data_IF_282434814907
#
_entry.id   IF_282434814907
#
_cell.length_a   1.000
_cell.length_b   1.000
_cell.length_c   1.000
_cell.angle_alpha   90.00
_cell.angle_beta   90.00
_cell.angle_gamma   90.00
#
_symmetry.space_group_name_H-M   'P 1'
#
loop_
_entity.id
_entity.type
_entity.pdbx_description
1 polymer ?
#
# COMPACT_ATOMS: atom_id res chain seq x y z
N UNK A 1 41.36 40.80 18.90
CA UNK A 1 42.18 39.06 18.54
C UNK A 1 41.41 37.97 19.86
N UNK A 2 40.35 37.33 18.92
CA UNK A 2 40.06 36.15 18.75
C UNK A 2 40.49 35.16 18.33
N UNK A 3 41.38 34.92 19.49
CA UNK A 3 41.82 33.16 18.83
C UNK A 3 40.97 31.82 18.51
N UNK A 4 41.01 31.38 17.44
CA UNK A 4 39.78 30.12 17.07
C UNK A 4 41.53 29.50 17.48
N UNK A 5 41.24 28.28 18.46
CA UNK A 5 41.80 27.18 18.71
C UNK A 5 41.35 25.75 18.07
N UNK A 6 42.20 24.98 16.66
CA UNK A 6 41.23 23.84 16.29
C UNK A 6 41.09 22.88 17.20
N UNK A 7 39.92 22.70 17.42
CA UNK A 7 39.17 21.15 17.95
C UNK A 7 39.70 20.19 17.24
N UNK A 8 40.40 18.87 17.80
CA UNK A 8 41.10 17.81 17.63
C UNK A 8 39.89 16.75 16.98
N UNK A 9 40.55 16.18 15.61
CA UNK A 9 39.38 15.01 15.10
C UNK A 9 38.97 13.78 15.99
N UNK A 10 37.83 13.40 16.19
CA UNK A 10 37.89 12.16 16.49
C UNK A 10 38.68 11.67 16.19
N UNK A 11 39.15 9.80 16.51
CA UNK A 11 39.84 9.04 16.92
C UNK A 11 38.59 7.80 16.30
N UNK A 12 38.71 7.61 14.74
CA UNK A 12 38.66 6.16 14.63
C UNK A 12 39.21 4.76 15.51
N UNK A 13 38.08 4.41 16.14
CA UNK A 13 38.29 3.21 16.76
C UNK A 13 37.17 3.04 17.45
N UNK A 14 35.65 2.55 16.65
CA UNK A 14 35.02 1.19 17.31
C UNK A 14 34.37 0.46 15.86
N UNK A 15 35.02 -0.87 16.43
CA UNK A 15 35.06 -2.25 15.54
C UNK A 15 34.00 -3.02 16.18
N UNK A 16 32.85 -2.53 15.97
CA UNK A 16 31.52 -2.82 16.63
C UNK A 16 30.74 -4.10 15.08
N UNK A 17 30.90 -5.47 15.70
CA UNK A 17 30.89 -6.60 14.98
C UNK A 17 29.47 -6.63 14.86
N UNK A 18 28.82 -6.05 13.36
CA UNK A 18 27.80 -6.66 12.57
C UNK A 18 27.55 -7.85 12.35
N UNK A 19 27.33 -8.41 13.36
CA UNK A 19 26.65 -10.07 13.26
C UNK A 19 25.64 -9.97 12.12
N UNK A 20 26.07 -10.38 10.82
CA UNK A 20 25.13 -10.13 9.41
C UNK A 20 23.88 -10.65 10.25
N UNK A 21 22.69 -10.46 10.38
CA UNK A 21 21.36 -10.88 10.27
C UNK A 21 20.99 -11.25 9.03
N UNK A 22 21.73 -12.55 8.26
CA UNK A 22 21.35 -12.60 6.82
C UNK A 22 19.20 -13.00 6.57
N UNK A 23 19.16 -11.65 6.10
CA UNK A 23 18.17 -11.76 5.31
C UNK A 23 17.91 -12.77 4.71
N UNK A 24 16.39 -13.11 4.17
CA UNK A 24 16.46 -14.07 2.69
C UNK A 24 17.21 -13.53 1.72
N UNK A 25 17.96 -14.12 1.55
CA UNK A 25 18.78 -13.42 0.08
C UNK A 25 18.47 -13.76 -0.97
N UNK A 26 16.86 -13.67 -1.52
CA UNK A 26 16.36 -14.33 -2.85
C UNK A 26 15.17 -13.56 -3.06
N UNK A 27 15.53 -11.93 -3.25
CA UNK A 27 14.99 -11.14 -3.85
C UNK A 27 15.54 -11.15 -5.48
N UNK A 28 14.73 -12.69 -5.78
CA UNK A 28 14.86 -12.52 -7.36
C UNK A 28 13.85 -12.25 -8.16
N UNK A 29 14.33 -10.72 -8.61
CA UNK A 29 13.63 -10.41 -9.69
C UNK A 29 14.15 -11.98 -10.76
N UNK A 30 13.14 -12.12 -11.43
CA UNK A 30 13.57 -12.93 -12.55
C UNK A 30 14.74 -12.42 -13.28
N UNK A 31 15.68 -12.71 -13.80
CA UNK A 31 16.81 -12.52 -14.43
C UNK A 31 16.29 -12.71 -15.71
N UNK A 32 15.87 -11.23 -16.42
CA UNK A 32 15.73 -10.63 -17.93
C UNK A 32 14.34 -9.71 -17.24
N UNK A 33 13.38 -9.32 -16.07
CA UNK A 33 12.43 -8.73 -15.95
C UNK A 33 12.97 -7.23 -15.41
N UNK A 34 13.88 -6.84 -15.13
CA UNK A 34 14.32 -5.71 -14.96
C UNK A 34 15.81 -5.06 -15.88
N UNK A 35 15.10 -5.07 -17.23
CA UNK A 35 16.45 -4.18 -17.68
C UNK A 35 16.22 -2.85 -17.43
N UNK A 36 17.42 -2.06 -17.74
CA UNK A 36 17.41 -0.50 -17.01
C UNK A 36 16.41 -0.37 -18.19
N UNK A 37 15.99 -0.94 -19.31
CA UNK A 37 15.15 -0.34 -20.59
C UNK A 37 13.98 -0.94 -21.04
N UNK A 38 13.65 -1.42 -19.48
CA UNK A 38 12.01 -1.66 -19.32
C UNK A 38 11.09 -0.29 -19.08
N UNK A 39 10.47 0.38 -20.35
CA UNK A 39 9.98 1.48 -19.85
C UNK A 39 8.91 0.83 -18.93
N UNK A 40 8.73 2.33 -18.10
CA UNK A 40 8.12 2.39 -16.70
C UNK A 40 6.58 2.33 -17.74
N UNK A 41 6.00 1.54 -17.16
CA UNK A 41 4.01 1.46 -18.33
C UNK A 41 3.55 2.26 -17.94
N UNK A 42 3.21 2.70 -18.87
CA UNK A 42 2.48 3.98 -19.92
C UNK A 42 1.37 4.23 -18.88
N UNK A 43 1.51 5.61 -17.98
CA UNK A 43 1.00 5.99 -17.24
C UNK A 43 -1.13 6.58 -18.07
N UNK A 44 -1.02 6.74 -19.37
CA UNK A 44 -2.34 6.45 -19.42
C UNK A 44 -3.15 5.32 -19.71
N UNK A 45 -3.28 4.42 -19.59
CA UNK A 45 -4.10 3.01 -19.14
C UNK A 45 -3.91 3.09 -17.62
N UNK A 46 -3.12 3.65 -16.75
CA UNK A 46 -3.20 3.66 -15.52
C UNK A 46 -4.47 4.91 -15.23
N UNK A 47 -4.53 5.71 -16.00
CA UNK A 47 -5.34 6.73 -15.84
C UNK A 47 -6.97 6.66 -15.96
N UNK A 48 -6.97 5.58 -17.44
CA UNK A 48 -8.36 5.47 -17.59
C UNK A 48 -9.34 4.33 -16.28
N UNK A 49 -8.72 3.75 -15.58
CA UNK A 49 -9.04 3.04 -14.32
C UNK A 49 -8.70 3.77 -13.22
N UNK A 50 -8.02 4.86 -12.97
CA UNK A 50 -7.94 5.13 -11.66
C UNK A 50 -9.34 6.47 -11.50
N UNK A 51 -9.69 6.46 -10.11
CA UNK A 51 -11.13 7.21 -9.94
C UNK A 51 -11.09 8.65 -10.38
N UNK A 52 -10.13 9.48 -10.26
CA UNK A 52 -9.58 11.00 -10.60
C UNK A 52 -8.63 11.22 -11.55
N UNK A 53 -8.30 9.84 -12.35
CA UNK A 53 -7.88 10.30 -13.54
C UNK A 53 -6.03 10.13 -13.38
N UNK A 54 -5.73 11.37 -14.09
CA UNK A 54 -3.77 11.74 -13.09
C UNK A 54 -4.14 12.35 -12.30
N UNK A 55 -4.49 12.51 -11.27
CA UNK A 55 -4.44 13.22 -10.06
C UNK A 55 -3.99 11.89 -9.05
N UNK A 56 -3.11 12.42 -8.04
CA UNK A 56 -2.34 11.79 -6.64
C UNK A 56 -4.11 11.65 -6.04
N UNK A 57 -4.24 9.95 -5.52
CA UNK A 57 -5.12 9.46 -5.27
C UNK A 57 -4.99 10.00 -3.50
N UNK A 58 -4.12 10.76 -2.72
CA UNK A 58 -4.50 11.15 -1.34
C UNK A 58 -4.54 12.78 -1.53
N UNK A 59 -3.49 12.98 -1.97
CA UNK A 59 -3.73 14.83 -2.44
C UNK A 59 -4.90 15.49 -3.06
N UNK A 60 -5.21 14.73 -4.28
CA UNK A 60 -5.86 15.33 -5.58
C UNK A 60 -5.68 15.99 -6.23
N UNK A 61 -4.07 16.42 -6.20
CA UNK A 61 -3.72 17.08 -6.91
C UNK A 61 -2.95 17.09 -8.53
N UNK A 62 -3.45 17.78 -9.47
CA UNK A 62 -3.18 17.07 -10.60
C UNK A 62 -1.88 16.70 -11.08
N UNK A 63 -1.55 15.95 -11.95
CA UNK A 63 -0.17 15.66 -12.67
C UNK A 63 0.26 17.14 -13.84
N UNK A 64 -0.23 18.03 -13.70
CA UNK A 64 0.03 19.33 -14.59
C UNK A 64 1.46 19.70 -14.56
N UNK A 65 1.66 19.17 -13.40
CA UNK A 65 3.21 19.87 -13.07
C UNK A 65 4.45 18.60 -13.24
N UNK A 66 4.12 17.75 -13.87
CA UNK A 66 5.06 15.83 -13.98
C UNK A 66 4.83 15.55 -12.21
N UNK A 67 4.56 16.43 -11.10
CA UNK A 67 4.45 15.35 -10.01
C UNK A 67 4.07 14.19 -9.30
N UNK A 68 3.00 14.14 -9.82
CA UNK A 68 2.07 12.38 -10.06
C UNK A 68 3.30 11.43 -11.01
N UNK A 69 3.60 10.03 -9.72
CA UNK A 69 4.14 9.57 -10.26
C UNK A 69 3.40 8.25 -10.52
N UNK A 70 2.93 7.35 -11.15
CA UNK A 70 2.33 5.50 -11.13
C UNK A 70 3.27 4.57 -9.89
N UNK A 71 2.58 4.55 -8.54
CA UNK A 71 3.13 3.90 -7.68
C UNK A 71 2.78 2.31 -8.11
N UNK A 72 3.40 1.26 -7.52
CA UNK A 72 2.85 0.13 -7.22
C UNK A 72 2.84 0.12 -6.14
N UNK A 73 1.36 -0.85 -5.49
CA UNK A 73 1.03 -0.78 -4.23
C UNK A 73 1.94 -2.18 -3.58
N UNK A 74 1.98 -3.43 -4.50
CA UNK A 74 2.93 -4.20 -4.18
C UNK A 74 4.18 -4.11 -5.12
N UNK A 75 5.01 -4.27 -4.70
CA UNK A 75 6.51 -3.73 -5.39
C UNK A 75 6.75 -4.88 -6.28
N UNK A 76 7.35 -4.38 -7.48
CA UNK A 76 7.42 -5.23 -8.39
C UNK A 76 8.43 -6.29 -8.65
N UNK A 77 9.64 -6.03 -7.65
CA UNK A 77 10.60 -6.60 -7.26
C UNK A 77 10.36 -7.76 -6.08
N UNK A 78 8.86 -8.92 -5.85
CA UNK A 78 8.82 -9.24 -4.60
C UNK A 78 9.09 -10.30 -4.57
N UNK A 79 9.61 -11.22 -3.84
CA UNK A 79 10.09 -12.02 -3.36
C UNK A 79 8.77 -13.44 -3.96
N UNK A 80 9.48 -14.30 -4.58
CA UNK A 80 8.45 -15.22 -5.63
C UNK A 80 7.98 -16.23 -4.63
N UNK A 81 8.32 -16.74 -3.62
CA UNK A 81 7.72 -16.45 -2.45
C UNK A 81 5.75 -16.10 -2.24
N UNK A 82 6.55 -14.76 -2.04
CA UNK A 82 5.12 -13.58 -2.33
C UNK A 82 4.40 -14.03 -3.56
N UNK A 83 4.79 -13.99 -4.68
CA UNK A 83 4.14 -14.04 -5.62
C UNK A 83 2.98 -15.22 -6.24
N UNK A 84 4.16 -16.55 -5.21
CA UNK A 84 3.15 -17.65 -5.26
C UNK A 84 2.13 -17.83 -4.66
N UNK A 85 2.46 -17.27 -3.49
CA UNK A 85 1.43 -16.87 -2.38
C UNK A 85 0.19 -16.33 -2.91
N UNK A 86 0.29 -14.75 -3.56
CA UNK A 86 -0.96 -14.76 -4.18
C UNK A 86 -1.49 -15.05 -5.59
N UNK A 87 -0.97 -15.71 -6.34
CA UNK A 87 -1.01 -16.96 -7.04
C UNK A 87 -2.29 -17.93 -6.74
N UNK A 88 -1.69 -18.43 -5.58
CA UNK A 88 -2.23 -19.47 -4.69
C UNK A 88 -3.91 -18.94 -4.22
N UNK A 89 -3.53 -17.84 -3.27
CA UNK A 89 -4.98 -17.41 -2.78
C UNK A 89 -5.94 -16.47 -3.51
N UNK A 90 -5.47 -16.19 -4.73
CA UNK A 90 -5.94 -14.90 -6.05
C UNK A 90 -6.36 -16.11 -6.58
N UNK A 91 -6.44 -17.12 -6.51
CA UNK A 91 -6.55 -18.53 -7.75
C UNK A 91 -6.51 -17.79 -9.19
N UNK A 92 -4.85 -17.61 -9.21
CA UNK A 92 -4.29 -17.00 -10.71
C UNK A 92 -3.69 -18.48 -10.98
N UNK A 93 -3.18 -18.99 -12.07
CA UNK A 93 -2.52 -20.27 -12.43
C UNK A 93 -1.11 -19.99 -11.96
N UNK A 94 -0.54 -20.64 -11.67
CA UNK A 94 1.00 -20.17 -11.49
C UNK A 94 2.18 -19.63 -12.85
N UNK A 95 2.88 -18.67 -11.97
CA UNK A 95 3.43 -18.15 -13.03
C UNK A 95 2.70 -16.81 -13.74
N UNK A 96 1.22 -16.59 -14.04
CA UNK A 96 0.40 -15.49 -14.69
C UNK A 96 0.73 -14.57 -13.70
N UNK A 97 0.74 -14.37 -12.52
CA UNK A 97 0.52 -13.07 -11.36
C UNK A 97 1.49 -12.30 -12.32
N UNK A 98 1.04 -11.22 -13.20
CA UNK A 98 1.74 -9.78 -13.66
C UNK A 98 1.49 -8.58 -12.47
N UNK A 99 2.43 -8.19 -11.56
CA UNK A 99 2.37 -7.15 -10.33
C UNK A 99 2.80 -5.58 -11.08
N UNK A 100 2.67 -5.76 -12.46
CA UNK A 100 2.86 -4.68 -13.14
C UNK A 100 1.01 -4.16 -14.02
N UNK A 101 0.30 -4.92 -13.40
CA UNK A 101 -1.10 -4.79 -13.40
C UNK A 101 -1.63 -3.61 -13.09
N UNK A 102 -2.62 -2.76 -13.27
CA UNK A 102 -3.34 -1.48 -13.30
C UNK A 102 -4.02 -1.74 -11.84
N UNK A 103 -4.29 -3.00 -11.08
CA UNK A 103 -4.95 -3.50 -10.10
C UNK A 103 -3.82 -3.33 -8.87
N UNK A 104 -2.46 -2.97 -9.44
CA UNK A 104 -2.03 -3.13 -8.41
C UNK A 104 -0.74 -1.77 -8.42
N UNK A 105 -1.90 -0.76 -8.75
CA UNK A 105 -1.16 0.29 -9.18
C UNK A 105 -2.08 1.64 -9.24
N UNK A 106 -1.22 2.52 -8.30
CA UNK A 106 -1.73 3.97 -7.92
C UNK A 106 -1.10 5.37 -8.09
N UNK A 107 -2.13 6.31 -8.63
CA UNK A 107 -1.12 7.81 -8.58
C UNK A 107 -0.64 8.33 -7.35
N UNK A 108 0.46 8.66 -6.74
CA UNK A 108 0.65 9.34 -5.73
C UNK A 108 2.11 10.81 -6.32
N UNK A 109 1.58 11.88 -5.53
CA UNK A 109 2.55 12.45 -5.49
C UNK A 109 4.02 12.16 -5.29
N UNK A 110 5.12 12.49 -5.57
CA UNK A 110 6.49 12.35 -5.33
C UNK A 110 6.74 11.83 -3.94
N UNK A 111 6.51 13.12 -2.94
CA UNK A 111 7.03 12.80 -1.81
C UNK A 111 6.15 11.64 -0.86
N UNK A 112 4.32 11.91 -1.07
CA UNK A 112 3.63 10.61 -0.89
C UNK A 112 4.09 9.06 -1.18
N UNK A 113 4.51 9.24 -2.42
CA UNK A 113 4.81 7.42 -3.17
C UNK A 113 6.04 7.48 -2.15
N UNK A 114 7.31 8.33 -1.69
CA UNK A 114 8.64 8.26 -1.33
C UNK A 114 7.82 7.49 -0.20
N UNK A 115 7.50 8.63 0.79
CA UNK A 115 7.06 7.90 2.14
C UNK A 115 6.06 6.96 2.04
N UNK A 116 5.18 6.32 0.97
CA UNK A 116 4.43 4.97 1.12
C UNK A 116 5.13 4.06 0.93
N UNK A 117 6.15 4.17 -0.09
CA UNK A 117 7.21 2.98 -0.09
C UNK A 117 8.40 2.88 1.17
N UNK A 118 8.71 3.71 1.93
CA UNK A 118 9.11 3.60 2.87
C UNK A 118 8.13 3.39 3.90
N UNK A 119 7.10 3.10 4.42
CA UNK A 119 6.12 2.25 5.16
C UNK A 119 5.90 3.43 6.17
N UNK A 120 5.67 4.66 5.99
CA UNK A 120 5.16 6.10 6.52
C UNK A 120 3.46 6.63 7.20
N UNK A 121 2.82 5.46 5.78
CA UNK A 121 1.59 5.32 5.70
C UNK A 121 1.19 4.16 4.92
N UNK A 122 -0.38 4.27 5.13
CA UNK A 122 -0.84 2.87 4.01
C UNK A 122 -2.12 3.45 3.60
N UNK A 123 -2.67 2.95 2.44
CA UNK A 123 -4.23 2.72 2.62
C UNK A 123 -4.81 1.15 3.39
N UNK A 124 -5.90 1.80 4.01
CA UNK A 124 -6.37 0.41 4.67
C UNK A 124 -7.80 0.10 4.02
N UNK A 125 -8.42 -1.11 3.37
CA UNK A 125 -9.68 -1.50 3.17
C UNK A 125 -10.76 -1.09 4.32
N UNK A 126 -12.28 -1.14 3.57
CA UNK A 126 -12.69 -0.88 4.95
C UNK A 126 -12.70 -2.10 5.65
N UNK A 127 -13.70 -2.71 6.72
CA UNK A 127 -14.19 -3.78 7.56
C UNK A 127 -14.28 -4.36 6.87
N UNK A 128 -15.57 -4.19 6.06
CA UNK A 128 -16.11 -5.11 5.65
C UNK A 128 -15.92 -6.18 4.28
N UNK A 129 -14.76 -5.30 3.69
CA UNK A 129 -13.97 -6.12 2.49
C UNK A 129 -12.58 -6.87 3.14
N UNK A 130 -12.06 -6.14 4.55
CA UNK A 130 -11.28 -6.76 5.02
C UNK A 130 -11.79 -8.28 6.01
N UNK A 131 -12.87 -7.91 6.14
CA UNK A 131 -13.69 -9.60 6.79
C UNK A 131 -14.04 -10.27 5.69
N UNK A 132 -14.49 -10.20 4.97
CA UNK A 132 -14.42 -10.78 3.52
C UNK A 132 -13.24 -11.29 2.74
N UNK A 133 -12.05 -10.59 2.93
CA UNK A 133 -10.91 -11.43 2.75
C UNK A 133 -10.58 -11.93 3.57
N UNK A 134 -10.60 -12.03 4.88
CA UNK A 134 -10.83 -12.91 6.13
C UNK A 134 -11.12 -14.52 5.80
N UNK A 135 -12.43 -14.39 5.35
CA UNK A 135 -13.42 -15.17 4.72
C UNK A 135 -12.51 -16.40 4.11
N UNK A 136 -11.81 -15.64 2.88
CA UNK A 136 -11.49 -15.87 1.62
C UNK A 136 -10.38 -16.70 1.95
N UNK A 137 -9.37 -16.10 2.68
CA UNK A 137 -7.93 -17.02 2.79
C UNK A 137 -8.32 -17.76 4.30
N UNK A 138 -9.29 -17.89 4.57
CA UNK A 138 -9.07 -19.37 5.75
C UNK A 138 -10.26 -20.30 4.61
N UNK A 139 -10.49 -19.96 3.45
CA UNK A 139 -11.07 -20.69 2.70
C UNK A 139 -13.00 -21.25 3.06
N UNK A 140 -12.87 -20.48 4.12
CA UNK A 140 -14.86 -20.08 4.14
C UNK A 140 -15.77 -19.88 3.27
N UNK A 141 -16.76 -20.15 3.14
CA UNK A 141 -17.78 -20.17 1.92
C UNK A 141 -18.08 -18.66 2.03
N UNK A 142 -17.91 -17.78 1.15
CA UNK A 142 -18.56 -16.18 1.59
C UNK A 142 -19.72 -16.27 1.27
N UNK A 143 -20.55 -15.21 1.33
CA UNK A 143 -21.60 -15.28 1.22
C UNK A 143 -21.71 -14.07 -0.57
N UNK A 144 -23.05 -14.43 -1.07
CA UNK A 144 -22.97 -13.83 -2.13
C UNK A 144 -22.73 -12.40 -2.26
N UNK A 145 -22.05 -11.58 -3.67
CA UNK A 145 -21.66 -10.12 -3.56
C UNK A 145 -23.51 -9.87 -3.24
N UNK A 146 -23.23 -7.77 -2.95
CA UNK A 146 -24.63 -7.55 -3.10
C UNK A 146 -25.18 -7.43 -5.01
N UNK A 147 -26.16 -7.72 -4.72
CA UNK A 147 -27.24 -8.03 -6.14
C UNK A 147 -26.45 -9.51 -6.74
N UNK A 148 -25.89 -10.33 -6.02
CA UNK A 148 -25.62 -12.10 -6.61
C UNK A 148 -26.61 -12.56 -5.26
N UNK A 149 -27.00 -13.90 -6.21
CA UNK A 149 -28.06 -14.72 -5.57
C UNK A 149 -26.96 -15.73 -4.55
N UNK A 150 -26.08 -16.61 -5.72
CA UNK A 150 -25.13 -17.52 -5.55
C UNK A 150 -24.16 -17.41 -4.62
N UNK A 151 -23.60 -18.28 -3.83
CA UNK A 151 -22.22 -17.95 -3.58
C UNK A 151 -20.83 -17.94 -4.52
N UNK A 152 -20.09 -17.35 -4.31
CA UNK A 152 -18.85 -17.33 -4.99
C UNK A 152 -18.25 -19.01 -5.39
N UNK A 153 -17.88 -19.38 -6.36
CA UNK A 153 -17.48 -20.40 -7.25
C UNK A 153 -15.76 -21.05 -6.07
N UNK A 154 -15.42 -22.28 -5.90
CA UNK A 154 -14.31 -22.26 -5.15
C UNK A 154 -13.32 -23.39 -6.05
N UNK A 155 -12.20 -23.13 -6.42
CA UNK A 155 -11.59 -23.88 -6.40
C UNK A 155 -11.13 -25.44 -5.42
N UNK A 156 -9.94 -26.19 -6.03
CA UNK A 156 -10.28 -27.67 -5.72
C UNK A 156 -9.62 -27.27 -4.29
N UNK A 157 -8.80 -26.34 -4.26
CA UNK A 157 -7.60 -26.01 -3.09
C UNK A 157 -8.90 -25.53 -2.01
N UNK A 158 -10.46 -25.16 -2.27
CA UNK A 158 -10.77 -24.20 -1.53
C UNK A 158 -11.11 -22.71 -1.74
N UNK A 159 -10.34 -22.01 -2.28
CA UNK A 159 -9.79 -20.97 -2.56
C UNK A 159 -10.71 -19.92 -3.33
N UNK A 160 -11.54 -19.00 -3.35
CA UNK A 160 -12.48 -17.98 -4.22
C UNK A 160 -11.56 -17.65 -5.03
N UNK A 161 -11.87 -17.53 -6.43
CA UNK A 161 -11.04 -16.14 -7.57
C UNK A 161 -11.66 -14.61 -6.80
N UNK A 162 -10.12 -14.08 -7.32
CA UNK A 162 -10.16 -13.33 -6.23
C UNK A 162 -11.18 -11.93 -6.87
N UNK A 163 -11.23 -12.38 -7.97
CA UNK A 163 -12.48 -11.31 -8.96
C UNK A 163 -14.48 -11.50 -8.38
N UNK A 164 -14.36 -12.71 -7.96
CA UNK A 164 -15.38 -13.06 -7.02
C UNK A 164 -15.69 -12.86 -5.68
N UNK A 165 -14.47 -12.55 -5.07
CA UNK A 165 -13.84 -11.93 -3.53
C UNK A 165 -14.22 -10.53 -3.51
N UNK A 166 -14.13 -9.44 -4.29
CA UNK A 166 -13.66 -8.52 -4.53
C UNK A 166 -13.96 -8.10 -5.99
N UNK A 167 -15.61 -7.94 -7.12
CA UNK A 167 -15.31 -7.51 -8.16
C UNK A 167 -14.93 -6.19 -8.34
N UNK A 168 -14.42 -5.84 -9.40
CA UNK A 168 -13.77 -5.02 -10.56
C UNK A 168 -14.80 -3.71 -10.28
N UNK A 169 -14.74 -3.03 -8.97
CA UNK A 169 -15.33 -1.68 -8.95
C UNK A 169 -14.38 -0.85 -7.69
N UNK A 170 -14.65 0.38 -8.37
CA UNK A 170 -14.15 1.61 -7.56
C UNK A 170 -14.47 0.80 -5.85
N UNK A 171 -13.41 1.38 -4.85
CA UNK A 171 -13.81 0.87 -3.33
C UNK A 171 -12.93 2.34 -2.51
N UNK A 172 -13.67 2.74 -1.48
CA UNK A 172 -13.19 3.32 -0.42
C UNK A 172 -11.85 2.83 0.44
N UNK A 173 -10.98 3.59 0.79
CA UNK A 173 -10.11 2.94 1.93
C UNK A 173 -9.85 3.87 2.59
N UNK A 174 -9.32 3.70 3.92
CA UNK A 174 -8.72 4.75 4.72
C UNK A 174 -7.52 5.36 4.26
N UNK A 175 -7.01 6.86 5.05
CA UNK A 175 -5.91 6.98 4.59
C UNK A 175 -5.29 6.75 6.11
N UNK A 176 -4.12 6.31 5.83
CA UNK A 176 -3.78 5.92 7.69
C UNK A 176 -2.21 6.32 7.48
N UNK A 177 -1.79 7.33 7.71
CA UNK A 177 -0.36 7.97 8.70
C UNK A 177 -0.19 7.05 9.69
N UNK A 178 1.07 6.53 9.81
CA UNK A 178 1.60 5.56 10.88
C UNK A 178 2.13 6.61 11.88
N UNK A 179 2.55 6.06 13.06
CA UNK A 179 3.45 6.41 14.02
C UNK A 179 5.01 7.25 14.07
N UNK A 180 5.42 6.69 12.53
CA UNK A 180 6.14 6.85 12.00
C UNK A 180 6.31 8.04 10.81
N UNK A 181 4.97 8.54 11.10
CA UNK A 181 4.94 10.14 10.11
C UNK A 181 5.51 10.65 10.93
N UNK A 182 6.38 11.77 9.66
CA UNK A 182 7.03 12.98 11.10
C UNK A 182 6.05 14.05 11.61
N UNK A 183 6.14 14.30 12.97
CA UNK A 183 5.42 14.85 13.57
C UNK A 183 4.82 16.69 13.05
N UNK A 184 5.90 17.26 12.23
CA UNK A 184 5.48 18.76 11.93
C UNK A 184 5.23 18.49 10.43
N UNK A 185 5.31 17.45 9.72
CA UNK A 185 5.12 17.20 8.37
C UNK A 185 3.52 17.38 7.89
N UNK A 186 2.88 18.26 7.71
CA UNK A 186 1.12 18.16 7.18
C UNK A 186 1.22 17.27 5.71
N UNK A 187 -0.40 16.71 5.61
CA UNK A 187 -0.89 16.31 4.45
C UNK A 187 -2.03 17.62 4.26
N UNK A 188 -1.34 17.72 2.85
CA UNK A 188 -2.28 18.46 2.32
C UNK A 188 -3.30 18.32 1.40
N UNK A 189 -4.65 18.08 1.37
CA UNK A 189 -5.26 17.51 0.09
C UNK A 189 -6.16 18.41 -0.11
N UNK A 190 -6.70 18.98 -1.53
CA UNK A 190 -8.04 19.47 -2.20
C UNK A 190 -9.49 18.37 -1.46
N UNK A 191 -10.21 19.67 -0.94
CA UNK A 191 -11.27 18.85 -0.55
C UNK A 191 -12.36 18.51 -1.67
N UNK A 192 -12.30 19.02 -2.92
CA UNK A 192 -12.81 18.08 -3.75
C UNK A 192 -11.85 18.38 -4.87
N UNK A 193 -11.82 17.60 -6.11
CA UNK A 193 -10.88 17.85 -7.20
C UNK A 193 -10.87 18.99 -7.87
N UNK A 194 -11.82 19.32 -8.23
CA UNK A 194 -12.22 20.44 -8.99
C UNK A 194 -12.38 21.52 -8.45
N UNK A 195 -11.96 21.64 -6.59
CA UNK A 195 -11.67 23.27 -6.02
C UNK A 195 -10.73 23.44 -6.33
N UNK A 196 -10.61 24.59 -5.50
CA UNK A 196 -9.14 25.05 -5.23
C UNK A 196 -8.74 25.09 -3.69
N UNK A 197 -10.04 24.91 -3.29
CA UNK A 197 -9.91 24.50 -1.47
C UNK A 197 -8.79 23.66 -1.23
N UNK A 198 -7.82 23.67 -0.28
CA UNK A 198 -6.99 22.63 0.45
C UNK A 198 -7.66 22.68 1.72
N UNK A 199 -7.50 21.68 2.61
CA UNK A 199 -7.62 21.30 4.11
C UNK A 199 -5.99 21.11 4.29
N UNK A 200 -5.67 21.54 5.01
CA UNK A 200 -4.05 21.03 5.90
C UNK A 200 -4.83 19.96 7.05
N UNK A 201 -3.92 18.77 6.92
CA UNK A 201 -3.93 17.84 7.96
C UNK A 201 -3.06 17.39 8.53
N UNK A 202 -2.73 17.73 9.97
CA UNK A 202 -1.92 17.37 11.19
C UNK A 202 -1.79 16.26 12.30
N UNK A 203 -1.04 15.63 12.47
CA UNK A 203 -1.22 14.71 13.90
C UNK A 203 -1.82 15.51 14.85
N UNK A 204 -2.44 14.57 15.85
CA UNK A 204 -2.66 13.15 15.88
C UNK A 204 -3.45 12.26 14.97
N UNK A 205 -4.05 13.08 13.42
CA UNK A 205 -5.13 12.28 12.63
C UNK A 205 -6.08 12.31 12.86
N UNK A 206 -6.55 12.51 14.20
CA UNK A 206 -7.60 12.12 14.79
C UNK A 206 -8.44 13.41 15.04
N UNK A 207 -9.85 13.46 15.40
CA UNK A 207 -10.59 14.76 15.30
C UNK A 207 -10.79 14.57 17.11
N UNK A 208 -11.37 15.29 17.54
CA UNK A 208 -11.32 15.37 19.26
C UNK A 208 -12.18 14.28 19.66
N UNK A 209 -13.28 13.68 18.79
CA UNK A 209 -13.89 12.74 19.20
C UNK A 209 -13.65 11.26 18.16
N UNK A 210 -12.27 10.96 18.61
CA UNK A 210 -11.13 9.94 18.19
C UNK A 210 -11.93 9.69 16.98
N UNK A 211 -12.68 9.96 15.87
CA UNK A 211 -12.94 9.91 14.56
C UNK A 211 -11.69 10.19 13.73
N UNK A 212 -10.98 9.61 12.33
CA UNK A 212 -10.41 9.87 11.58
C UNK A 212 -10.42 11.24 11.13
N UNK A 213 -9.29 12.13 11.16
CA UNK A 213 -9.28 13.51 10.77
C UNK A 213 -9.45 13.37 8.84
N UNK A 214 -8.44 12.17 8.60
CA UNK A 214 -8.06 12.41 6.77
C UNK A 214 -9.37 11.67 5.84
N UNK A 215 -10.12 12.22 5.06
CA UNK A 215 -11.18 11.78 4.27
C UNK A 215 -10.76 10.26 3.98
N UNK A 216 -11.80 9.74 3.31
CA UNK A 216 -11.15 8.14 2.44
C UNK A 216 -10.56 8.57 0.94
N UNK A 217 -10.31 7.33 1.00
CA UNK A 217 -9.78 7.97 -0.91
C UNK A 217 -10.33 6.76 -1.61
N UNK A 218 -11.08 6.81 -2.81
CA UNK A 218 -11.91 5.79 -3.59
C UNK A 218 -10.40 5.36 -4.22
N UNK A 219 -10.38 3.84 -4.84
CA UNK A 219 -9.35 3.51 -5.58
C UNK A 219 -9.71 2.64 -6.20
N UNK A 220 -9.41 1.80 -7.75
CA UNK A 220 -9.17 0.74 -8.11
C UNK A 220 -8.44 -0.39 -8.09
N UNK A 221 -7.86 0.32 -7.13
CA UNK A 221 -6.82 -1.19 -6.61
C UNK A 221 -7.36 -2.40 -6.05
N UNK A 222 -6.69 -3.12 -6.15
CA UNK A 222 -7.21 -4.83 -5.46
C UNK A 222 -6.89 -4.70 -4.26
N UNK A 223 -7.89 -5.29 -2.97
CA UNK A 223 -7.78 -4.88 -1.50
C UNK A 223 -6.53 -5.84 -1.11
N UNK A 224 -6.31 -7.21 -1.73
CA UNK A 224 -5.79 -8.13 -1.63
C UNK A 224 -3.75 -7.14 -1.45
N UNK A 225 -4.15 -6.30 -2.80
CA UNK A 225 -2.43 -5.27 -2.46
C UNK A 225 -2.08 -4.65 -1.68
N UNK A 226 -3.24 -3.56 -0.89
CA UNK A 226 -3.31 -3.19 -0.39
C UNK A 226 -3.20 -3.03 1.14
N UNK A 227 -3.95 -4.35 1.29
CA UNK A 227 -3.34 -4.99 2.66
C UNK A 227 -2.21 -5.61 2.89
N UNK A 228 -2.10 -6.43 1.93
CA UNK A 228 -0.66 -6.66 2.40
C UNK A 228 0.52 -5.50 2.34
N UNK A 229 0.43 -4.56 1.70
CA UNK A 229 1.38 -3.27 1.61
C UNK A 229 1.08 -2.67 2.50
N UNK A 230 -0.12 -2.72 3.47
CA UNK A 230 -0.05 -2.12 4.91
C UNK A 230 0.25 -3.66 5.53
N UNK A 231 0.17 -4.12 5.68
CA UNK A 231 0.32 -5.27 6.75
C UNK A 231 2.28 -5.30 6.58
N UNK A 232 3.24 -4.87 5.38
CA UNK A 232 4.49 -4.91 5.39
C UNK A 232 5.08 -3.64 6.41
N UNK A 233 4.12 -2.69 5.84
CA UNK A 233 4.08 -1.33 6.61
C UNK A 233 4.28 -1.55 8.16
N UNK A 234 2.95 -2.09 8.80
CA UNK A 234 2.53 -2.43 9.90
C UNK A 234 3.74 -3.67 11.13
N UNK A 235 4.16 -4.38 10.19
CA UNK A 235 5.08 -5.52 11.04
C UNK A 235 6.74 -4.59 11.10
N UNK A 236 6.81 -3.34 10.38
CA UNK A 236 8.07 -3.03 10.97
C UNK A 236 7.90 -2.35 12.50
N UNK A 237 9.71 -2.36 13.21
CA UNK A 237 9.49 -1.72 14.63
C UNK A 237 9.16 -0.72 14.46
N UNK A 238 8.77 -0.21 15.82
CA UNK A 238 8.08 1.36 16.14
C UNK A 238 6.66 1.38 15.00
N UNK A 239 6.14 0.93 14.22
CA UNK A 239 5.24 1.52 13.71
C UNK A 239 3.65 0.76 14.51
N UNK A 240 3.01 1.68 14.35
CA UNK A 240 1.41 1.46 14.74
C UNK A 240 0.57 2.57 14.41
N UNK A 241 -0.26 2.04 14.06
CA UNK A 241 -2.07 3.09 13.36
C UNK A 241 -2.44 3.61 14.31
N UNK A 242 -2.67 4.53 14.20
CA UNK A 242 -3.20 5.74 15.64
C UNK A 242 -4.11 5.54 15.46
N UNK A 243 -5.18 5.19 14.26
CA UNK A 243 -6.76 4.58 14.24
C UNK A 243 -6.56 3.24 13.99
N UNK A 244 -8.00 2.34 14.07
CA UNK A 244 -9.01 1.48 13.19
C UNK A 244 -8.34 0.29 13.89
N UNK A 245 -8.35 0.16 15.33
CA UNK A 245 -8.32 -1.07 15.84
C UNK A 245 -8.81 -2.30 15.58
N UNK A 246 -9.90 -2.45 15.14
CA UNK A 246 -10.70 -3.55 14.41
C UNK A 246 -10.07 -4.06 12.99
N UNK A 247 -10.03 -2.66 12.22
CA UNK A 247 -9.25 -2.91 10.72
C UNK A 247 -7.96 -3.72 10.67
N UNK A 248 -6.99 -2.72 11.50
CA UNK A 248 -5.46 -2.88 12.25
C UNK A 248 -5.45 -4.69 12.30
N UNK A 249 -6.40 -5.25 13.01
CA UNK A 249 -6.26 -5.79 13.73
C UNK A 249 -6.69 -7.42 12.31
N UNK A 250 -7.31 -6.76 11.67
CA UNK A 250 -8.11 -7.50 10.54
C UNK A 250 -6.58 -7.30 9.17
N UNK A 251 -5.98 -6.45 8.70
CA UNK A 251 -4.60 -6.27 8.43
C UNK A 251 -3.86 -6.99 8.87
N UNK A 252 -3.56 -7.20 9.75
CA UNK A 252 -2.59 -7.82 10.62
C UNK A 252 -2.97 -9.61 10.62
N UNK A 253 -3.85 -10.10 10.95
CA UNK A 253 -4.32 -11.17 10.78
C UNK A 253 -4.46 -11.91 9.06
N UNK A 254 -4.71 -10.84 7.83
CA UNK A 254 -5.05 -11.21 6.88
C UNK A 254 -3.28 -11.29 6.22
N UNK A 255 -2.32 -10.24 6.66
CA UNK A 255 -1.14 -10.96 6.32
C UNK A 255 0.09 -11.58 6.44
N UNK A 256 -0.57 -12.56 7.65
CA UNK A 256 -0.22 -13.56 8.07
C UNK A 256 -0.39 -14.71 7.65
N UNK A 257 -2.16 -14.28 6.90
CA UNK A 257 -2.08 -15.59 6.02
C UNK A 257 -1.91 -15.60 4.71
N UNK A 258 -1.77 -14.56 3.96
CA UNK A 258 -0.67 -14.33 3.01
C UNK A 258 0.21 -14.46 2.35
#
# INVERSE_FOLDING_TARGET
DLSFEPSPAPSSDDTESQTESRGPTEWSTPPRNIDGWSARPPAGPLAQVSFHGHRCSLSLFSNANCSVQGAHVVAHASDLRVTAGFEKFMVIPSGKLNLDRRSNRVFLDANLHIAYDHGKWAFIPLYEDLSRMNFALRRLQLQPAPGETEPPSRNSEGFTPHEEVFPRKYRDFHIVPFSTWGNEIPITRKVHVDQKECRVYLPPWTNPDDTPALPKATLHCSPYFITYKAYLALKQPGVHAPLYPREVDLVIKNGKLM
#
